data_IF_075785565103
#
_entry.id   IF_075785565103
#
_cell.length_a   1.000
_cell.length_b   1.000
_cell.length_c   1.000
_cell.angle_alpha   90.00
_cell.angle_beta   90.00
_cell.angle_gamma   90.00
#
_symmetry.space_group_name_H-M   'P 1'
#
loop_
_entity.id
_entity.type
_entity.pdbx_description
1 polymer ?
#
# COMPACT_ATOMS: atom_id res chain seq x y z
N UNK A 1 -9.24 2.22 -21.79
CA UNK A 1 -7.92 1.89 -21.21
C UNK A 1 -8.49 1.88 -19.80
N UNK A 2 -8.58 0.93 -19.27
CA UNK A 2 -9.09 0.30 -18.00
C UNK A 2 -8.00 0.98 -16.68
N UNK A 3 -8.62 0.62 -15.70
CA UNK A 3 -7.57 1.41 -14.66
C UNK A 3 -6.02 0.52 -14.34
N UNK A 4 -6.46 -0.63 -14.34
CA UNK A 4 -5.24 -1.44 -13.91
C UNK A 4 -3.67 -0.85 -15.05
N UNK A 5 -4.83 -0.91 -16.41
CA UNK A 5 -3.54 -0.97 -17.41
C UNK A 5 -3.10 0.48 -17.72
N UNK A 6 -3.62 1.37 -17.27
CA UNK A 6 -3.03 2.76 -16.71
C UNK A 6 -2.08 2.77 -15.76
N UNK A 7 -2.45 1.98 -14.74
CA UNK A 7 -1.09 2.19 -13.76
C UNK A 7 0.02 1.03 -14.55
N UNK A 8 -0.16 0.29 -15.20
CA UNK A 8 1.16 -0.60 -15.90
C UNK A 8 1.77 0.84 -16.13
N UNK A 9 1.40 1.21 -17.22
CA UNK A 9 1.95 2.17 -18.29
C UNK A 9 2.83 3.44 -17.73
N UNK A 10 1.89 3.75 -16.24
CA UNK A 10 2.51 5.16 -15.86
C UNK A 10 3.93 4.18 -15.07
N UNK A 11 3.98 3.01 -14.79
CA UNK A 11 5.14 2.49 -14.54
C UNK A 11 5.73 2.33 -15.45
N UNK A 12 5.81 1.50 -16.71
CA UNK A 12 6.74 1.53 -17.74
C UNK A 12 7.28 3.31 -18.43
N UNK A 13 6.54 4.35 -18.54
CA UNK A 13 7.04 5.18 -18.42
C UNK A 13 8.05 5.63 -17.36
N UNK A 14 7.68 5.28 -16.01
CA UNK A 14 9.10 5.82 -15.10
C UNK A 14 9.27 4.53 -14.15
N UNK A 15 9.99 3.78 -14.92
CA UNK A 15 10.63 2.70 -14.00
C UNK A 15 11.40 2.62 -13.07
N UNK A 16 10.94 2.00 -11.89
CA UNK A 16 11.20 1.86 -10.51
C UNK A 16 12.33 0.76 -9.98
N UNK A 17 12.87 0.78 -9.35
CA UNK A 17 13.64 -0.71 -8.90
C UNK A 17 12.82 -1.32 -8.24
N UNK A 18 12.45 -2.34 -8.16
CA UNK A 18 11.15 -2.64 -6.80
C UNK A 18 12.44 -4.30 -6.16
N UNK A 19 11.97 -4.42 -5.05
CA UNK A 19 13.09 -5.46 -4.57
C UNK A 19 11.79 -6.40 -4.44
N UNK A 20 12.39 -7.88 -4.89
CA UNK A 20 11.59 -8.94 -4.49
C UNK A 20 12.02 -9.91 -3.52
N UNK A 21 11.86 -9.69 -1.98
CA UNK A 21 12.63 -10.81 -1.21
C UNK A 21 12.46 -11.92 -0.87
N UNK A 22 11.32 -12.46 -1.71
CA UNK A 22 10.89 -13.74 -1.54
C UNK A 22 11.27 -14.36 -3.24
N UNK A 23 12.42 -13.98 -3.83
CA UNK A 23 12.99 -15.06 -4.91
C UNK A 23 12.82 -15.79 -5.62
N UNK A 24 12.85 -17.05 -4.52
CA UNK A 24 12.56 -18.39 -5.01
C UNK A 24 11.25 -18.59 -4.84
N UNK A 25 10.24 -18.14 -4.17
CA UNK A 25 8.80 -18.28 -4.78
C UNK A 25 8.05 -18.14 -6.21
N UNK A 26 7.18 -19.29 -6.11
CA UNK A 26 6.98 -19.45 -7.50
C UNK A 26 5.81 -18.33 -8.37
N UNK A 27 5.18 -17.65 -7.70
CA UNK A 27 4.29 -17.00 -8.32
C UNK A 27 4.57 -15.67 -8.59
N UNK A 28 5.90 -15.19 -7.06
CA UNK A 28 6.65 -14.49 -7.21
C UNK A 28 7.64 -13.81 -8.29
N UNK A 29 8.30 -15.33 -8.98
CA UNK A 29 8.93 -14.97 -10.16
C UNK A 29 8.58 -15.59 -11.31
N UNK A 30 7.24 -15.97 -11.37
CA UNK A 30 6.17 -16.14 -12.91
C UNK A 30 6.14 -14.51 -13.04
N UNK A 31 5.61 -13.67 -11.53
CA UNK A 31 4.82 -12.36 -12.14
C UNK A 31 6.05 -11.52 -12.08
N UNK A 32 7.53 -11.78 -11.56
CA UNK A 32 8.64 -10.74 -12.26
C UNK A 32 8.96 -11.14 -13.77
N UNK A 33 9.12 -12.58 -14.13
CA UNK A 33 9.06 -12.72 -15.50
C UNK A 33 8.33 -12.10 -16.07
N UNK A 34 6.86 -11.79 -16.25
CA UNK A 34 6.12 -11.25 -16.64
C UNK A 34 6.34 -9.40 -16.60
N UNK A 35 6.74 -9.04 -15.44
CA UNK A 35 7.35 -7.44 -15.52
C UNK A 35 8.46 -7.40 -16.32
N UNK A 36 9.01 -8.34 -16.20
CA UNK A 36 10.50 -8.32 -17.26
C UNK A 36 9.84 -7.85 -18.62
N UNK A 37 9.28 -8.78 -19.25
CA UNK A 37 9.01 -8.96 -20.26
C UNK A 37 7.96 -7.48 -20.74
N UNK A 38 7.26 -7.33 -20.34
CA UNK A 38 6.64 -6.05 -20.51
C UNK A 38 7.35 -4.84 -20.43
N UNK A 39 8.59 -4.66 -19.47
CA UNK A 39 9.39 -3.55 -19.41
C UNK A 39 8.59 -2.66 -18.01
N UNK A 40 8.08 -3.27 -17.12
CA UNK A 40 7.08 -2.31 -16.29
C UNK A 40 7.83 -2.10 -15.06
N UNK A 41 8.74 -2.52 -14.45
CA UNK A 41 9.77 -2.18 -13.54
C UNK A 41 11.19 -3.28 -13.76
N UNK A 42 12.33 -2.49 -13.18
CA UNK A 42 12.99 -2.87 -13.11
C UNK A 42 13.33 -3.92 -11.45
N UNK A 43 13.30 -5.03 -11.41
CA UNK A 43 13.65 -6.10 -10.64
C UNK A 43 14.76 -6.17 -9.77
N UNK A 44 14.91 -6.35 -8.47
CA UNK A 44 16.02 -7.20 -8.08
C UNK A 44 15.30 -7.91 -6.80
N UNK A 45 15.69 -8.96 -7.34
CA UNK A 45 15.71 -10.32 -6.86
C UNK A 45 16.32 -11.03 -5.64
N UNK A 46 16.03 -11.45 -4.47
CA UNK A 46 16.91 -11.56 -3.50
C UNK A 46 16.69 -13.18 -2.96
N UNK A 47 17.75 -13.48 -2.93
CA UNK A 47 18.01 -15.20 -2.82
C UNK A 47 19.05 -15.67 -3.51
N UNK A 48 19.23 -17.02 -3.59
CA UNK A 48 20.88 -17.79 -4.20
C UNK A 48 20.71 -17.63 -5.88
N UNK A 49 21.41 -16.97 -6.46
CA UNK A 49 21.31 -17.08 -7.71
C UNK A 49 21.26 -18.42 -8.93
N UNK A 50 22.03 -19.34 -8.52
CA UNK A 50 22.08 -20.73 -8.72
C UNK A 50 20.67 -21.39 -8.81
N UNK A 51 19.92 -21.10 -7.26
CA UNK A 51 18.80 -21.91 -7.22
C UNK A 51 17.89 -21.20 -7.86
N UNK A 52 17.74 -19.45 -7.88
CA UNK A 52 16.25 -18.79 -8.69
C UNK A 52 16.47 -19.23 -10.42
N UNK A 53 17.99 -18.82 -10.80
CA UNK A 53 18.06 -19.29 -12.49
C UNK A 53 17.41 -20.57 -12.47
N UNK A 54 17.72 -21.31 -11.87
CA UNK A 54 17.34 -23.21 -11.90
C UNK A 54 15.90 -23.62 -12.21
N UNK A 55 15.07 -22.75 -10.92
CA UNK A 55 13.40 -22.59 -10.66
C UNK A 55 13.17 -21.78 -12.21
N UNK A 56 13.96 -20.86 -12.77
CA UNK A 56 13.25 -19.84 -13.80
C UNK A 56 13.45 -20.86 -14.98
N UNK A 57 14.77 -21.73 -15.42
CA UNK A 57 14.57 -22.47 -16.36
C UNK A 57 13.61 -23.93 -16.18
N UNK A 58 13.29 -24.20 -14.76
CA UNK A 58 12.36 -25.38 -14.80
C UNK A 58 10.96 -24.55 -14.91
N UNK A 59 10.69 -24.00 -15.18
CA UNK A 59 9.33 -23.29 -15.07
C UNK A 59 9.51 -22.24 -16.33
N UNK A 60 10.17 -22.39 -17.44
CA UNK A 60 10.30 -21.55 -18.57
C UNK A 60 10.41 -20.18 -18.58
N UNK A 61 10.89 -19.68 -17.50
CA UNK A 61 11.10 -17.92 -17.39
C UNK A 61 11.93 -17.89 -18.09
N UNK A 62 11.86 -17.42 -19.33
CA UNK A 62 12.83 -17.18 -20.42
C UNK A 62 13.38 -15.30 -19.81
N UNK A 63 13.18 -14.53 -19.14
CA UNK A 63 13.39 -13.29 -18.60
C UNK A 63 14.08 -12.71 -17.24
N UNK A 64 13.72 -14.05 -16.81
CA UNK A 64 14.79 -13.32 -15.15
C UNK A 64 16.04 -13.09 -15.20
N UNK A 65 16.79 -13.41 -16.65
CA UNK A 65 17.99 -12.69 -16.35
C UNK A 65 18.04 -11.46 -16.52
N UNK A 66 17.39 -10.69 -17.19
CA UNK A 66 17.05 -9.29 -16.88
C UNK A 66 16.68 -8.86 -15.39
N UNK A 67 16.56 -9.70 -14.44
CA UNK A 67 16.42 -8.77 -13.11
C UNK A 67 17.80 -8.94 -12.65
N UNK A 68 18.49 -8.05 -11.62
CA UNK A 68 19.42 -8.23 -10.35
C UNK A 68 19.30 -8.79 -9.50
N UNK A 69 19.96 -9.76 -9.91
CA UNK A 69 19.96 -11.37 -8.24
C UNK A 69 21.13 -10.82 -7.53
N UNK A 70 20.66 -10.71 -5.98
CA UNK A 70 21.31 -10.33 -4.57
C UNK A 70 21.32 -11.43 -3.70
N UNK A 71 22.52 -12.39 -3.67
CA UNK A 71 22.41 -13.31 -2.79
C UNK A 71 22.69 -12.87 -1.69
N UNK A 72 21.35 -12.68 -0.09
CA UNK A 72 21.71 -12.43 0.97
C UNK A 72 23.25 -12.68 1.64
N UNK A 73 23.78 -14.07 1.48
CA UNK A 73 24.77 -14.64 1.85
C UNK A 73 25.83 -14.38 1.65
N UNK A 74 25.96 -13.86 0.25
CA UNK A 74 27.28 -13.45 -0.52
C UNK A 74 27.06 -11.75 -1.13
N UNK A 75 26.64 -11.21 -0.83
CA UNK A 75 26.77 -9.75 -1.68
C UNK A 75 27.84 -8.41 -1.24
N UNK A 76 28.45 -8.18 -2.07
CA UNK A 76 29.50 -6.93 -1.88
C UNK A 76 28.75 -6.03 -0.87
N UNK A 77 28.10 -5.27 -0.87
CA UNK A 77 28.08 -4.71 0.28
C UNK A 77 27.33 -4.78 1.50
N UNK A 78 27.41 -5.85 2.00
CA UNK A 78 27.17 -7.13 3.27
C UNK A 78 27.28 -5.99 4.40
N UNK A 79 28.80 -5.52 4.86
CA UNK A 79 28.95 -4.98 5.81
C UNK A 79 28.53 -3.73 5.43
N UNK A 80 28.60 -2.64 4.45
CA UNK A 80 27.93 -1.60 4.72
C UNK A 80 26.15 -1.76 4.83
N UNK A 81 25.68 -1.84 4.34
CA UNK A 81 24.42 -2.60 5.22
C UNK A 81 23.73 -2.89 6.28
N UNK A 82 24.88 -3.55 7.20
CA UNK A 82 25.30 -4.04 8.36
C UNK A 82 25.41 -2.95 9.63
N UNK A 83 26.49 -2.42 9.05
CA UNK A 83 26.96 -0.82 9.62
C UNK A 83 25.50 -0.18 9.84
N UNK A 84 25.28 0.38 8.43
CA UNK A 84 23.80 1.33 8.22
C UNK A 84 22.76 0.90 9.12
N UNK A 85 22.10 -0.52 9.10
CA UNK A 85 21.38 -0.99 10.24
C UNK A 85 21.47 -0.24 11.69
N UNK A 86 23.05 -1.03 11.84
CA UNK A 86 23.42 -0.60 13.50
C UNK A 86 23.00 0.76 13.82
N UNK A 87 23.68 1.83 12.92
CA UNK A 87 23.49 3.09 12.92
C UNK A 87 22.00 3.34 13.17
N UNK A 88 20.96 2.95 12.43
CA UNK A 88 19.88 3.41 12.32
C UNK A 88 19.19 2.76 13.52
N UNK A 89 19.38 2.02 14.55
CA UNK A 89 19.13 1.21 15.28
C UNK A 89 19.77 1.06 16.34
N UNK A 90 21.27 2.07 16.74
CA UNK A 90 21.73 2.21 17.91
C UNK A 90 21.17 2.15 19.19
N UNK A 91 20.31 3.40 19.24
CA UNK A 91 19.25 4.00 20.15
C UNK A 91 18.30 2.74 21.04
N UNK A 92 18.73 1.72 20.35
CA UNK A 92 17.74 0.60 20.56
C UNK A 92 18.63 -0.91 20.91
N UNK A 93 20.22 -0.81 21.55
CA UNK A 93 21.13 -1.08 21.26
C UNK A 93 21.34 -2.31 20.30
N UNK A 94 21.06 -2.06 19.39
CA UNK A 94 21.38 -3.09 17.94
C UNK A 94 23.34 -3.27 17.86
N UNK A 95 23.72 -3.93 17.62
CA UNK A 95 25.12 -4.33 17.89
C UNK A 95 25.42 -4.64 16.49
N UNK A 96 26.63 -4.49 15.87
CA UNK A 96 27.29 -4.84 14.45
C UNK A 96 27.11 -6.39 14.16
N UNK A 97 27.24 -7.19 15.41
CA UNK A 97 26.80 -8.53 15.16
C UNK A 97 25.81 -8.90 14.91
N UNK A 98 24.47 -8.53 15.60
CA UNK A 98 23.37 -8.45 15.63
C UNK A 98 22.54 -7.99 14.06
N UNK A 99 23.58 -6.79 13.27
CA UNK A 99 22.91 -6.13 12.09
C UNK A 99 23.59 -6.88 11.54
N UNK A 100 24.73 -7.78 11.19
CA UNK A 100 25.27 -8.20 10.40
C UNK A 100 24.24 -10.05 10.16
N UNK A 101 24.01 -10.55 11.39
CA UNK A 101 22.61 -11.52 11.31
C UNK A 101 21.80 -10.94 10.56
N UNK A 102 20.86 -9.77 10.91
CA UNK A 102 19.80 -9.31 9.78
C UNK A 102 19.85 -9.26 8.74
N UNK A 103 20.92 -9.03 7.89
CA UNK A 103 21.56 -8.81 6.98
C UNK A 103 21.21 -10.00 6.21
N UNK A 104 21.50 -10.73 6.37
CA UNK A 104 20.82 -12.09 5.94
C UNK A 104 19.47 -12.44 5.57
N UNK A 105 18.75 -12.02 6.44
CA UNK A 105 17.10 -12.13 6.00
C UNK A 105 16.88 -10.96 5.08
N UNK A 106 16.31 -11.74 4.19
CA UNK A 106 15.97 -11.21 2.74
C UNK A 106 14.72 -9.57 2.90
N UNK A 107 13.94 -10.06 3.98
CA UNK A 107 12.90 -8.61 4.22
C UNK A 107 13.73 -7.40 4.60
N UNK A 108 14.64 -7.72 5.85
CA UNK A 108 15.65 -6.88 6.02
C UNK A 108 16.50 -6.17 5.30
N UNK A 109 17.23 -7.15 4.37
CA UNK A 109 17.97 -6.55 3.37
C UNK A 109 17.14 -5.38 2.60
N UNK A 110 16.22 -6.04 1.89
CA UNK A 110 15.32 -5.24 0.68
C UNK A 110 15.25 -4.00 1.38
N UNK A 111 14.92 -4.02 2.37
CA UNK A 111 14.69 -2.75 3.40
C UNK A 111 15.81 -1.84 3.19
N UNK A 112 17.04 -2.76 3.68
CA UNK A 112 18.24 -1.63 3.91
C UNK A 112 18.45 -1.09 1.88
N UNK A 113 18.30 -2.11 1.06
CA UNK A 113 18.56 -1.61 -0.41
C UNK A 113 17.68 -0.33 -0.46
N UNK A 114 16.28 -0.35 -0.08
CA UNK A 114 15.75 1.46 -0.34
C UNK A 114 16.35 2.12 0.35
N UNK A 115 16.65 1.65 1.27
CA UNK A 115 17.34 2.89 2.62
C UNK A 115 18.50 4.00 2.50
N UNK A 116 19.46 2.35 1.66
CA UNK A 116 20.47 3.00 0.83
C UNK A 116 20.21 3.51 -0.31
N UNK A 117 18.94 3.72 -1.19
CA UNK A 117 18.95 4.51 -2.09
C UNK A 117 19.41 3.85 -3.36
N UNK A 118 19.25 2.57 -3.08
CA UNK A 118 20.03 1.48 -4.55
C UNK A 118 18.38 1.01 -4.82
N UNK A 119 17.09 0.98 -4.25
CA UNK A 119 15.84 0.92 -5.24
C UNK A 119 14.74 2.04 -4.46
N UNK A 120 13.63 1.68 -4.89
CA UNK A 120 13.17 2.65 -5.19
C UNK A 120 11.52 2.17 -3.81
N UNK A 121 11.40 0.47 -3.75
CA UNK A 121 10.53 0.15 -3.16
C UNK A 121 10.16 -1.99 -2.78
N UNK A 122 9.63 -2.10 -2.01
CA UNK A 122 9.53 -3.88 -1.90
C UNK A 122 8.24 -4.07 -1.90
N UNK A 123 7.94 -5.58 -2.63
CA UNK A 123 6.93 -6.66 -2.26
C UNK A 123 7.06 -7.68 -1.86
N UNK A 124 6.35 -7.85 -1.42
CA UNK A 124 7.19 -9.18 -0.16
C UNK A 124 5.55 -9.86 0.74
N UNK A 125 5.63 -11.22 1.01
CA UNK A 125 4.12 -11.51 1.71
C UNK A 125 3.62 -12.64 0.99
N UNK A 126 4.21 -12.91 -0.23
CA UNK A 126 3.33 -14.44 -0.55
C UNK A 126 3.93 -15.66 0.12
N UNK A 127 5.02 -15.69 0.99
CA UNK A 127 5.24 -16.67 2.01
C UNK A 127 5.57 -15.74 3.36
N UNK A 128 5.74 -14.66 3.67
CA UNK A 128 5.73 -14.66 5.06
C UNK A 128 4.70 -13.68 5.43
N UNK A 129 4.59 -13.80 6.71
CA UNK A 129 3.30 -13.12 7.74
C UNK A 129 3.27 -11.65 7.24
N UNK A 130 2.34 -10.65 7.40
CA UNK A 130 2.25 -9.39 7.67
C UNK A 130 3.25 -8.83 8.44
N UNK A 131 3.01 -9.30 9.49
CA UNK A 131 4.20 -9.37 10.79
C UNK A 131 5.36 -8.84 10.30
N UNK A 132 5.98 -9.91 9.51
CA UNK A 132 7.13 -10.12 9.43
C UNK A 132 8.32 -8.79 7.85
N UNK A 133 6.74 -8.52 7.29
CA UNK A 133 7.01 -7.48 5.91
C UNK A 133 7.00 -6.41 7.19
N UNK A 134 6.34 -5.74 7.66
CA UNK A 134 6.04 -4.84 8.87
C UNK A 134 7.27 -4.23 9.34
N UNK A 135 8.11 -5.51 9.67
CA UNK A 135 8.38 -5.23 11.09
C UNK A 135 10.43 -4.50 10.64
N UNK A 136 10.79 -4.61 9.33
CA UNK A 136 12.03 -4.22 8.88
C UNK A 136 11.80 -2.83 8.48
N UNK A 137 10.52 -2.56 7.43
CA UNK A 137 9.75 -1.68 7.26
C UNK A 137 9.58 -0.44 8.12
N UNK A 138 9.41 -0.45 9.55
CA UNK A 138 9.61 0.47 10.62
C UNK A 138 10.44 0.36 10.99
N UNK A 139 11.46 -0.45 11.01
CA UNK A 139 12.63 -0.27 11.64
C UNK A 139 13.77 0.59 11.31
N UNK A 140 13.43 0.22 9.96
CA UNK A 140 14.59 0.76 9.07
C UNK A 140 14.06 2.01 8.13
N UNK A 141 12.93 1.90 7.39
CA UNK A 141 12.52 3.15 6.31
C UNK A 141 11.62 4.02 7.33
N UNK A 142 10.60 3.29 8.43
CA UNK A 142 9.73 3.91 9.22
C UNK A 142 8.86 4.83 8.57
N UNK A 143 8.13 5.23 9.43
CA UNK A 143 6.27 6.18 8.68
C UNK A 143 6.79 7.60 8.20
N UNK A 144 6.27 7.61 7.20
CA UNK A 144 6.25 9.10 6.43
C UNK A 144 6.52 10.49 7.56
N UNK A 145 7.03 11.58 7.32
CA UNK A 145 6.89 12.79 8.45
C UNK A 145 5.73 13.03 8.28
N UNK A 146 5.21 13.30 9.71
CA UNK A 146 4.22 13.46 10.31
C UNK A 146 2.93 12.39 10.98
N UNK A 147 3.28 11.17 10.37
CA UNK A 147 2.78 9.94 10.27
C UNK A 147 3.18 8.91 11.24
N UNK A 148 2.43 8.61 11.88
CA UNK A 148 2.43 7.65 13.02
C UNK A 148 2.11 6.23 13.24
N UNK A 149 0.98 6.21 12.13
CA UNK A 149 0.43 4.96 12.10
C UNK A 149 0.59 4.59 10.78
N UNK A 150 0.59 3.16 10.12
CA UNK A 150 0.63 2.28 9.15
C UNK A 150 -1.00 2.08 8.60
N UNK A 151 -1.44 1.95 7.81
CA UNK A 151 -2.97 1.61 7.29
C UNK A 151 -3.04 0.78 6.03
N UNK A 152 -3.51 0.25 5.35
CA UNK A 152 -3.49 -0.35 4.50
C UNK A 152 -5.50 0.11 3.58
N UNK A 153 -4.61 0.22 2.37
CA UNK A 153 -5.87 0.74 1.35
C UNK A 153 -6.17 -0.68 -0.02
N UNK A 154 -7.76 -0.25 0.28
CA UNK A 154 -8.15 -1.34 -1.04
C UNK A 154 -8.64 -0.83 -2.45
N UNK A 155 -8.22 -0.95 -3.79
CA UNK A 155 -8.25 -0.53 -4.91
C UNK A 155 -9.56 -0.93 -5.05
N UNK A 156 -10.92 -0.65 -5.22
CA UNK A 156 -12.18 -1.34 -5.56
C UNK A 156 -12.49 -0.84 -6.58
N UNK A 157 -12.63 -1.48 -8.04
CA UNK A 157 -13.41 -1.38 -9.37
C UNK A 157 -14.74 -2.46 -9.21
N UNK A 158 -15.79 -1.35 -8.93
CA UNK A 158 -17.35 -1.82 -8.72
C UNK A 158 -17.56 -1.84 -10.48
N UNK A 159 -19.16 -2.46 -10.26
CA UNK A 159 -20.10 -2.49 -11.42
C UNK A 159 -20.57 -1.50 -11.18
N UNK A 160 -20.64 -0.36 -10.38
CA UNK A 160 -21.87 1.15 -9.91
C UNK A 160 -21.00 2.18 -10.60
N UNK A 161 -20.88 2.24 -11.43
CA UNK A 161 -20.35 3.45 -12.68
C UNK A 161 -20.86 4.99 -11.99
N UNK A 162 -21.77 4.80 -11.36
CA UNK A 162 -22.71 6.23 -10.60
C UNK A 162 -21.74 6.40 -9.30
N UNK A 163 -21.51 5.39 -8.90
CA UNK A 163 -20.44 5.80 -7.25
C UNK A 163 -18.81 5.77 -7.55
N UNK A 164 -17.97 6.93 -6.76
CA UNK A 164 -16.69 6.60 -6.97
C UNK A 164 -16.40 8.16 -8.23
N UNK A 165 -15.48 7.09 -9.07
CA UNK A 165 -14.98 7.65 -10.27
C UNK A 165 -15.44 6.74 -11.53
N UNK A 166 -16.56 6.80 -12.07
CA UNK A 166 -16.78 5.51 -12.92
C UNK A 166 -16.60 4.25 -12.02
N UNK A 167 -17.02 3.96 -10.90
CA UNK A 167 -17.20 2.78 -10.33
C UNK A 167 -15.81 2.53 -9.51
N UNK A 168 -15.24 3.63 -9.50
CA UNK A 168 -13.17 3.37 -9.10
C UNK A 168 -13.68 3.79 -7.60
N UNK A 169 -13.34 3.21 -6.61
CA UNK A 169 -13.36 3.77 -5.04
C UNK A 169 -11.77 3.27 -4.40
N UNK A 170 -11.74 3.84 -3.58
CA UNK A 170 -10.02 4.03 -2.60
C UNK A 170 -11.11 3.47 -1.25
N UNK A 171 -10.70 3.06 -0.47
CA UNK A 171 -11.07 1.82 1.01
C UNK A 171 -9.83 2.12 1.73
N UNK A 172 -9.85 2.73 2.78
CA UNK A 172 -9.27 2.66 3.98
C UNK A 172 -9.31 2.92 5.48
N UNK A 173 -9.37 2.15 6.51
CA UNK A 173 -8.22 1.26 6.31
C UNK A 173 -8.57 -0.29 6.07
N UNK A 174 -8.23 -1.13 5.75
CA UNK A 174 -8.71 -2.63 5.64
C UNK A 174 -7.98 -3.23 5.87
N UNK A 175 -6.58 -3.34 6.44
CA UNK A 175 -5.84 -4.63 6.59
C UNK A 175 -4.77 -3.99 8.24
N UNK A 176 -4.49 -3.36 8.19
CA UNK A 176 -3.02 -3.05 9.51
C UNK A 176 -3.80 -2.50 10.96
N UNK A 177 -4.37 -1.28 10.87
CA UNK A 177 -4.73 -0.97 12.79
C UNK A 177 -6.08 -1.04 12.97
N UNK A 178 -6.29 -2.05 14.03
CA UNK A 178 -7.71 -2.55 14.42
C UNK A 178 -8.60 -1.72 14.75
N UNK A 179 -7.83 -1.02 15.81
CA UNK A 179 -9.09 0.25 16.40
C UNK A 179 -8.05 1.71 16.58
N UNK A 180 -7.83 2.84 15.29
CA UNK A 180 -7.64 3.97 15.34
C UNK A 180 -7.92 4.93 16.00
N UNK A 181 -7.21 5.43 17.00
CA UNK A 181 -7.25 6.67 17.87
C UNK A 181 -8.39 7.74 16.68
N UNK A 182 -8.56 8.83 17.05
CA UNK A 182 -8.90 10.36 16.42
C UNK A 182 -7.63 10.53 15.42
N UNK A 183 -6.39 10.71 16.26
CA UNK A 183 -5.70 11.20 15.12
C UNK A 183 -5.10 9.75 14.15
N UNK A 184 -4.85 8.90 14.49
CA UNK A 184 -4.34 7.95 13.69
C UNK A 184 -5.66 7.55 12.42
N UNK A 185 -6.86 7.93 12.86
CA UNK A 185 -8.10 7.88 11.82
C UNK A 185 -7.81 9.02 10.90
N UNK A 186 -7.30 10.31 11.43
CA UNK A 186 -7.26 11.51 10.21
C UNK A 186 -5.89 11.16 9.20
N UNK A 187 -5.02 10.62 9.91
CA UNK A 187 -3.73 9.77 9.08
C UNK A 187 -4.22 9.08 7.97
N UNK A 188 -4.99 8.29 8.40
CA UNK A 188 -5.31 7.37 7.61
C UNK A 188 -6.05 7.44 6.13
N UNK A 189 -6.78 8.90 6.37
CA UNK A 189 -7.71 10.08 5.56
C UNK A 189 -6.92 10.57 4.72
N UNK A 190 -5.65 11.19 5.03
CA UNK A 190 -5.03 11.75 4.43
C UNK A 190 -4.34 10.98 3.33
N UNK A 191 -3.63 9.24 4.06
CA UNK A 191 -2.35 8.29 3.63
C UNK A 191 -3.72 8.14 2.35
N UNK A 192 -4.95 7.46 2.78
CA UNK A 192 -5.90 6.87 1.61
C UNK A 192 -6.33 7.92 0.47
N UNK A 193 -6.20 9.26 0.46
CA UNK A 193 -6.01 10.49 0.09
C UNK A 193 -4.98 10.04 -1.33
N UNK A 194 -3.87 10.27 -0.80
CA UNK A 194 -2.52 9.88 -1.25
C UNK A 194 -2.21 9.10 -2.37
N UNK A 195 -2.79 7.94 -1.61
CA UNK A 195 -3.13 5.98 -2.13
C UNK A 195 -3.90 6.53 -3.69
N UNK A 196 -4.92 7.11 -3.23
CA UNK A 196 -5.91 7.68 -4.20
C UNK A 196 -5.15 7.92 -5.79
N UNK A 197 -4.73 9.04 -5.60
CA UNK A 197 -4.00 9.93 -5.94
C UNK A 197 -3.13 9.73 -7.08
N UNK A 198 -2.09 8.90 -5.96
CA UNK A 198 -0.59 8.37 -6.84
C UNK A 198 -1.04 6.91 -7.47
N UNK A 199 -1.66 6.17 -7.09
CA UNK A 199 -2.34 4.71 -7.62
C UNK A 199 -3.31 4.68 -8.88
N UNK A 200 -4.25 5.31 -8.53
CA UNK A 200 -5.47 5.40 -9.16
C UNK A 200 -5.75 6.44 -9.89
N UNK A 201 -4.79 7.60 -9.79
CA UNK A 201 -4.68 8.92 -10.43
C UNK A 201 -5.93 9.83 -10.17
N UNK A 202 -7.01 9.62 -9.24
CA UNK A 202 -8.06 10.09 -8.73
C UNK A 202 -7.62 11.96 -7.63
N UNK A 203 -8.57 12.31 -8.18
CA UNK A 203 -9.21 13.60 -7.48
C UNK A 203 -9.31 13.56 -6.28
N UNK A 204 -8.81 13.20 -5.14
CA UNK A 204 -9.64 12.64 -4.10
C UNK A 204 -10.80 13.38 -3.31
N UNK A 205 -11.94 12.65 -3.19
CA UNK A 205 -13.03 13.01 -2.34
C UNK A 205 -13.30 12.18 -1.49
N UNK A 206 -12.60 12.76 -0.01
CA UNK A 206 -12.83 11.89 1.08
C UNK A 206 -14.04 11.76 1.76
N UNK A 207 -14.45 10.98 1.99
CA UNK A 207 -15.74 10.78 3.27
C UNK A 207 -15.55 10.06 4.43
N UNK A 208 -15.27 10.76 5.67
CA UNK A 208 -15.05 10.30 6.78
C UNK A 208 -16.36 9.21 7.11
N UNK A 209 -16.10 7.70 7.37
CA UNK A 209 -17.71 7.01 7.60
C UNK A 209 -18.07 6.78 8.68
N UNK A 210 -19.13 7.23 9.12
CA UNK A 210 -19.76 6.29 10.27
C UNK A 210 -21.41 6.08 9.92
N UNK A 211 -22.52 5.47 11.04
CA UNK A 211 -23.39 4.89 11.01
C UNK A 211 -24.17 6.36 11.38
N UNK A 212 -24.19 7.54 11.86
CA UNK A 212 -24.48 8.93 11.53
C UNK A 212 -23.74 9.72 9.96
N UNK A 213 -25.00 10.47 9.88
CA UNK A 213 -24.31 11.76 8.92
C UNK A 213 -24.91 13.23 9.69
N UNK A 214 -24.14 14.05 10.11
CA UNK A 214 -24.17 15.50 10.28
C UNK A 214 -24.68 15.44 11.72
N UNK A 215 -24.52 14.64 12.95
CA UNK A 215 -25.36 14.57 14.18
C UNK A 215 -26.51 13.85 14.09
N UNK A 216 -27.00 12.96 13.27
CA UNK A 216 -28.07 12.49 13.44
C UNK A 216 -27.96 11.31 14.18
N UNK A 217 -26.87 10.98 15.29
CA UNK A 217 -26.50 9.82 16.11
C UNK A 217 -25.31 10.14 16.99
N UNK A 218 -25.48 10.47 18.27
CA UNK A 218 -24.76 10.24 19.65
C UNK A 218 -24.12 9.19 19.98
N UNK A 219 -22.53 8.68 19.75
CA UNK A 219 -21.95 7.78 20.18
C UNK A 219 -20.40 7.90 20.58
N UNK A 220 -19.78 7.73 21.73
CA UNK A 220 -18.16 7.81 21.56
C UNK A 220 -17.60 7.89 19.98
N UNK A 221 -18.02 6.20 19.19
CA UNK A 221 -17.56 6.22 18.02
C UNK A 221 -17.36 7.37 16.70
N UNK A 222 -18.83 7.57 17.03
CA UNK A 222 -19.23 8.88 16.14
C UNK A 222 -18.18 10.35 16.31
N UNK A 223 -18.15 10.58 17.73
CA UNK A 223 -17.21 11.36 18.00
C UNK A 223 -16.29 11.38 17.94
N UNK A 224 -15.33 10.00 17.61
CA UNK A 224 -14.21 10.05 17.24
C UNK A 224 -14.33 10.35 15.47
N UNK A 225 -14.85 9.91 14.97
CA UNK A 225 -14.78 10.33 13.43
C UNK A 225 -14.90 12.08 13.60
N UNK A 226 -15.82 12.69 14.04
CA UNK A 226 -15.96 14.08 13.69
C UNK A 226 -14.67 14.57 14.09
N UNK A 227 -14.15 14.37 15.63
CA UNK A 227 -12.41 14.51 15.94
C UNK A 227 -11.78 14.23 14.60
N UNK A 228 -11.50 13.10 14.04
CA UNK A 228 -10.89 13.19 13.55
C UNK A 228 -11.15 13.66 12.13
N UNK A 229 -11.77 13.93 11.39
CA UNK A 229 -12.17 14.82 10.14
C UNK A 229 -11.53 16.04 10.93
N UNK A 230 -11.79 17.44 11.76
CA UNK A 230 -11.12 18.00 12.73
C UNK A 230 -9.50 18.08 12.33
N UNK A 231 -9.03 17.20 12.96
CA UNK A 231 -7.81 16.96 12.99
C UNK A 231 -7.24 16.54 11.58
N UNK A 232 -7.93 16.24 10.42
CA UNK A 232 -7.56 15.70 9.04
C UNK A 232 -7.63 17.27 8.16
N UNK A 233 -8.31 18.02 8.76
CA UNK A 233 -8.39 19.25 7.87
C UNK A 233 -7.40 20.59 8.49
N UNK A 234 -6.95 20.34 9.87
CA UNK A 234 -5.74 20.93 10.71
C UNK A 234 -4.31 20.31 9.74
N UNK A 235 -4.39 19.35 9.51
CA UNK A 235 -3.25 18.45 9.12
C UNK A 235 -2.92 18.87 7.59
N UNK A 236 -4.18 18.94 7.00
CA UNK A 236 -3.95 19.03 5.19
C UNK A 236 -5.37 20.08 4.89
N UNK A 237 -4.86 21.30 4.94
CA UNK A 237 -6.40 22.26 4.92
C UNK A 237 -6.61 22.01 3.19
N UNK A 238 -6.13 21.76 2.50
CA UNK A 238 -6.29 21.77 1.22
C UNK A 238 -7.17 20.30 0.31
N UNK A 239 -7.28 19.35 1.49
CA UNK A 239 -7.52 18.04 1.26
C UNK A 239 -9.01 18.51 1.07
N UNK A 240 -10.45 17.66 -0.11
CA UNK A 240 -11.60 17.51 0.14
C UNK A 240 -11.60 16.29 0.86
N UNK A 241 -12.42 17.04 2.03
CA UNK A 241 -12.84 16.13 2.89
C UNK A 241 -14.10 16.35 3.10
N UNK A 242 -14.97 15.54 4.19
CA UNK A 242 -16.52 15.93 5.04
C UNK A 242 -16.54 14.40 5.41
N UNK A 243 -17.39 14.71 6.60
CA UNK A 243 -18.08 13.60 7.85
C UNK A 243 -18.63 14.24 8.58
N UNK A 244 -19.05 13.20 9.67
CA UNK A 244 -19.38 12.27 9.21
C UNK A 244 -20.25 12.02 8.60
N UNK A 245 -20.19 10.87 7.83
CA UNK A 245 -21.44 10.20 6.58
C UNK A 245 -21.74 8.81 6.79
N UNK A 246 -22.94 8.88 6.64
CA UNK A 246 -23.19 7.05 6.09
C UNK A 246 -22.82 6.81 4.92
N UNK A 247 -22.47 5.54 4.70
CA UNK A 247 -22.04 5.35 2.66
C UNK A 247 -23.42 5.32 1.84
N UNK A 248 -24.68 5.30 2.23
CA UNK A 248 -25.37 5.68 1.20
C UNK A 248 -25.07 7.36 1.23
N UNK A 249 -24.91 8.02 2.08
CA UNK A 249 -25.18 9.46 2.10
C UNK A 249 -23.65 9.99 1.45
N UNK A 250 -22.47 9.26 1.23
CA UNK A 250 -20.99 9.67 0.48
C UNK A 250 -21.79 9.19 -0.68
N UNK A 251 -22.22 8.10 -1.15
CA UNK A 251 -22.17 7.55 -2.21
C UNK A 251 -23.44 7.96 -3.16
N UNK A 252 -24.00 8.01 -2.62
CA UNK A 252 -25.59 8.44 -3.63
C UNK A 252 -25.79 10.01 -3.21
N UNK A 253 -25.76 10.43 -4.93
CA UNK A 253 -25.92 12.07 -4.62
C UNK A 253 -27.81 12.29 -4.12
N UNK A 254 -28.73 11.79 -4.55
CA UNK A 254 -30.08 11.96 -3.97
C UNK A 254 -29.77 12.09 -2.40
N UNK A 255 -29.14 11.22 -1.61
CA UNK A 255 -29.54 10.92 -0.07
C UNK A 255 -28.54 11.89 0.30
N UNK A 256 -27.08 12.10 0.06
CA UNK A 256 -25.92 12.94 0.04
C UNK A 256 -26.93 15.08 0.07
N UNK A 257 -27.38 14.99 -0.71
CA UNK A 257 -28.12 16.11 -0.67
C UNK A 257 -29.29 16.48 0.53
N UNK A 258 -30.09 15.53 0.74
CA UNK A 258 -30.50 15.05 1.62
C UNK A 258 -30.27 15.53 3.08
N UNK A 259 -29.09 14.20 2.90
CA UNK A 259 -28.83 13.92 4.58
C UNK A 259 -27.57 15.46 5.30
N UNK A 260 -26.90 15.59 4.31
CA UNK A 260 -25.34 16.17 4.10
C UNK A 260 -25.71 17.77 3.95
N UNK A 261 -26.91 18.74 3.64
CA UNK A 261 -26.93 19.48 2.62
C UNK A 261 -25.70 20.96 3.08
N UNK A 262 -25.31 21.38 1.63
CA UNK A 262 -23.90 22.26 1.46
C UNK A 262 -22.60 21.37 1.34
N UNK A 263 -22.68 20.05 1.86
CA UNK A 263 -21.48 19.36 1.68
C UNK A 263 -21.16 18.98 0.18
N UNK A 264 -19.60 19.64 -0.24
CA UNK A 264 -19.08 19.13 -1.70
C UNK A 264 -18.44 17.95 -1.64
N UNK A 265 -18.48 16.79 -0.76
CA UNK A 265 -18.39 15.08 -0.68
C UNK A 265 -19.43 14.68 -0.91
N UNK A 266 -20.24 15.28 0.05
CA UNK A 266 -21.55 14.26 0.31
C UNK A 266 -22.27 13.90 -1.46
N UNK A 267 -22.60 12.62 -1.57
CA UNK A 267 -22.56 12.00 -2.67
C UNK A 267 -22.11 11.72 -4.25
N UNK A 268 -20.86 11.94 -3.93
CA UNK A 268 -19.60 12.59 -4.78
C UNK A 268 -18.31 11.87 -4.19
N UNK A 269 -18.54 10.85 -3.16
CA UNK A 269 -17.00 10.32 -2.77
C UNK A 269 -16.15 9.35 -3.69
N UNK A 270 -15.06 9.38 -3.61
CA UNK A 270 -14.42 8.53 -4.24
C UNK A 270 -13.53 7.65 -3.04
N UNK A 271 -12.88 8.25 -2.59
CA UNK A 271 -12.42 7.83 -0.97
C UNK A 271 -12.89 7.73 0.45
N UNK A 272 -13.15 6.04 0.63
CA UNK A 272 -13.82 5.86 1.98
C UNK A 272 -13.21 5.86 3.12
N UNK A 273 -13.33 6.57 4.18
CA UNK A 273 -12.49 6.01 5.54
C UNK A 273 -13.39 5.38 6.29
N UNK A 274 -13.32 4.21 7.06
CA UNK A 274 -13.86 3.43 8.06
C UNK A 274 -13.71 3.90 8.94
N UNK A 275 -14.37 3.25 10.10
CA UNK A 275 -14.01 4.01 11.69
C UNK A 275 -12.93 2.93 12.46
N UNK A 276 -12.88 1.92 11.63
CA UNK A 276 -12.27 0.71 12.56
C UNK A 276 -11.75 -0.32 10.95
N UNK A 277 -10.77 -1.26 11.83
CA UNK A 277 -10.48 -2.27 10.33
C UNK A 277 -11.41 -3.51 10.60
N UNK A 278 -12.18 -3.87 11.49
CA UNK A 278 -12.99 -4.36 11.26
C UNK A 278 -14.64 -4.26 10.20
N UNK A 279 -14.98 -2.92 10.51
CA UNK A 279 -15.53 -2.25 9.04
C UNK A 279 -14.94 -2.26 7.52
N UNK A 280 -13.91 -2.29 7.58
CA UNK A 280 -13.01 -2.36 6.51
C UNK A 280 -13.03 -3.63 6.39
N UNK A 281 -12.41 -4.52 6.42
CA UNK A 281 -11.99 -5.57 6.74
C UNK A 281 -13.11 -6.78 6.00
N UNK A 282 -14.41 -6.04 6.26
CA UNK A 282 -15.68 -7.29 5.92
C UNK A 282 -16.50 -5.97 5.13
N UNK A 283 -16.30 -4.82 4.92
CA UNK A 283 -16.81 -3.98 3.98
C UNK A 283 -16.58 -4.61 2.76
N UNK A 284 -15.14 -4.46 1.91
CA UNK A 284 -14.42 -4.48 0.90
C UNK A 284 -14.91 -6.17 0.72
N UNK A 285 -14.34 -6.80 1.42
CA UNK A 285 -15.25 -8.55 0.97
C UNK A 285 -16.19 -8.76 0.56
N UNK A 286 -17.54 -7.89 1.38
CA UNK A 286 -18.39 -7.90 1.08
C UNK A 286 -18.90 -7.53 -0.36
N UNK A 287 -18.34 -6.21 -0.64
CA UNK A 287 -18.51 -5.73 -1.87
C UNK A 287 -17.97 -6.53 -3.12
N UNK A 288 -17.00 -6.96 -3.11
CA UNK A 288 -15.94 -8.38 -3.57
C UNK A 288 -17.03 -8.84 -4.01
N UNK A 289 -16.97 -9.89 -3.05
CA UNK A 289 -17.79 -11.40 -3.80
C UNK A 289 -19.18 -11.18 -3.68
N UNK A 290 -20.01 -10.14 -2.89
CA UNK A 290 -21.58 -9.88 -3.18
C UNK A 290 -21.58 -8.84 -4.63
N UNK A 291 -20.79 -8.23 -4.68
CA UNK A 291 -20.45 -6.90 -5.39
C UNK A 291 -20.23 -7.11 -7.09
N UNK A 292 -19.44 -8.17 -6.86
CA UNK A 292 -18.49 -8.72 -7.96
C UNK A 292 -17.31 -7.96 -8.11
N UNK A 293 -16.98 -7.33 -7.67
CA UNK A 293 -16.08 -6.00 -7.72
C UNK A 293 -14.61 -6.68 -8.00
N UNK A 294 -13.56 -6.08 -8.53
CA UNK A 294 -12.34 -6.57 -8.53
C UNK A 294 -11.81 -5.17 -7.14
N UNK A 295 -11.41 -6.38 -6.18
CA UNK A 295 -10.34 -5.44 -5.43
C UNK A 295 -9.43 -5.97 -5.66
N UNK A 296 -8.28 -4.88 -5.50
CA UNK A 296 -6.59 -5.00 -5.79
C UNK A 296 -5.69 -3.82 -4.17
N UNK A 297 -5.02 -5.02 -3.66
CA UNK A 297 -4.81 -5.00 -2.48
C UNK A 297 -4.37 -5.61 -1.61
N UNK A 298 -4.19 -5.53 -0.14
CA UNK A 298 -4.49 -3.93 0.41
C UNK A 298 -2.46 -3.31 -0.11
N UNK A 299 -3.10 -2.26 -0.02
CA UNK A 299 -1.83 -1.24 -0.15
C UNK A 299 -1.35 -0.55 0.86
N UNK A 300 0.07 -1.01 1.32
CA UNK A 300 0.01 -0.37 2.59
C UNK A 300 0.69 1.10 2.20
N UNK A 301 0.41 2.04 3.40
CA UNK A 301 0.84 3.27 3.54
C UNK A 301 0.79 4.08 4.50
N UNK A 302 1.80 5.24 4.73
CA UNK A 302 2.02 5.80 6.02
C UNK A 302 3.50 5.46 6.00
N UNK A 303 4.11 4.64 5.06
CA UNK A 303 5.44 4.32 5.23
C UNK A 303 6.58 5.32 4.23
N UNK A 304 7.21 6.07 5.01
CA UNK A 304 8.13 7.00 4.44
C UNK A 304 8.66 6.31 2.54
N UNK A 305 8.90 5.22 2.17
CA UNK A 305 9.06 4.67 1.20
C UNK A 305 8.24 3.08 0.86
N UNK A 306 7.51 3.02 -0.58
CA UNK A 306 7.03 1.78 -0.55
C UNK A 306 7.10 0.60 -0.22
N UNK A 307 6.62 -0.09 0.92
CA UNK A 307 6.69 -1.30 1.30
C UNK A 307 5.65 -1.65 1.58
N UNK A 308 5.15 -2.99 0.20
CA UNK A 308 3.89 -3.95 0.29
C UNK A 308 3.72 -4.86 0.66
N UNK A 309 2.73 -5.43 1.08
CA UNK A 309 2.85 -6.98 1.67
C UNK A 309 1.72 -7.56 1.19
N UNK A 310 2.03 -9.07 0.55
CA UNK A 310 0.37 -9.79 -0.25
C UNK A 310 0.28 -10.82 0.35
N UNK A 311 -1.44 -10.89 0.36
CA UNK A 311 -1.65 -12.28 0.63
C UNK A 311 -0.89 -13.23 0.71
N UNK A 312 -0.61 -14.47 1.41
CA UNK A 312 -0.28 -15.57 1.17
C UNK A 312 -0.97 -16.18 0.59
N UNK A 313 -2.13 -16.15 0.22
CA UNK A 313 -3.19 -16.30 -0.94
C UNK A 313 -3.12 -15.94 -2.07
N UNK A 314 -2.31 -15.21 -2.95
CA UNK A 314 -2.19 -14.16 -3.92
C UNK A 314 -2.15 -15.19 -4.98
N UNK A 315 -2.51 -14.66 -6.04
CA UNK A 315 -2.16 -15.22 -7.56
C UNK A 315 -1.17 -14.35 -8.18
N UNK A 316 -0.62 -14.98 -9.21
CA UNK A 316 0.02 -13.83 -10.08
C UNK A 316 -0.09 -12.96 -10.42
N UNK A 317 -0.94 -12.77 -10.86
CA UNK A 317 -2.19 -11.80 -11.36
C UNK A 317 -1.76 -10.67 -10.01
N UNK A 318 -2.27 -10.88 -8.67
CA UNK A 318 -1.73 -10.17 -7.90
C UNK A 318 -0.88 -9.87 -7.39
N UNK A 319 0.05 -10.36 -7.44
CA UNK A 319 1.83 -10.20 -7.40
C UNK A 319 2.40 -8.94 -8.79
N UNK A 320 1.31 -9.63 -9.87
CA UNK A 320 2.17 -8.46 -11.39
C UNK A 320 1.67 -7.02 -10.69
N UNK A 321 0.15 -7.32 -10.44
CA UNK A 321 -0.42 -5.48 -10.01
C UNK A 321 0.24 -4.92 -9.07
N UNK A 322 0.14 -6.02 -8.02
CA UNK A 322 0.94 -5.21 -6.94
C UNK A 322 2.56 -4.62 -6.98
N UNK A 323 3.33 -5.67 -7.70
CA UNK A 323 4.52 -4.69 -8.54
C UNK A 323 4.46 -3.37 -9.51
N UNK A 324 3.57 -3.36 -10.09
CA UNK A 324 3.14 -1.82 -11.32
C UNK A 324 2.02 -0.91 -9.92
N UNK A 325 1.63 -1.17 -8.60
CA UNK A 325 1.36 -0.59 -7.38
C UNK A 325 2.70 0.04 -7.02
N UNK A 326 3.26 -0.70 -6.31
CA UNK A 326 4.60 -0.54 -5.82
C UNK A 326 5.28 0.83 -6.57
N UNK A 327 5.64 0.56 -7.69
CA UNK A 327 6.00 1.49 -9.06
C UNK A 327 5.28 2.56 -8.75
N UNK A 328 4.05 2.95 -8.58
CA UNK A 328 3.24 4.34 -8.96
C UNK A 328 3.40 4.82 -7.67
N UNK A 329 3.57 4.04 -6.51
CA UNK A 329 4.12 4.70 -4.84
C UNK A 329 5.46 5.08 -4.82
N UNK A 330 5.98 4.36 -5.37
CA UNK A 330 7.42 4.80 -5.91
C UNK A 330 7.73 6.38 -6.78
N UNK A 331 7.03 5.96 -7.81
CA UNK A 331 6.90 7.37 -8.48
C UNK A 331 6.74 8.43 -7.75
N UNK A 332 5.53 8.43 -7.23
CA UNK A 332 5.09 9.49 -6.33
C UNK A 332 5.99 10.24 -4.91
N UNK A 333 6.40 9.14 -4.79
CA UNK A 333 7.13 9.08 -3.56
C UNK A 333 8.74 9.85 -3.57
N UNK A 334 8.52 10.32 -5.05
CA UNK A 334 9.95 10.81 -5.41
C UNK A 334 9.59 12.45 -6.34
N UNK A 335 8.22 12.37 -6.35
CA UNK A 335 8.00 13.99 -6.75
C UNK A 335 7.61 14.39 -5.53
N UNK A 336 7.46 14.34 -4.33
CA UNK A 336 7.58 15.06 -2.87
C UNK A 336 8.87 15.88 -2.20
#
# INVERSE_FOLDING_TARGET
MDLISQIVERAKANKQRIVLPEGTEERTLKAANQILTDGVAELILLGNPDEIMGLAKEWGLGNIHKATIIDPENHPKQEEYAQLLCELRKKKGMTIEGARKLVLNPLYLGCLIIKAGDADGQLAGARNTTGDVLRPALQIIKTAPGITCVSGAMLLLTHAPECGDNGVLVMGDVAVTPVPDANQLAQIAICTAQTAKAVAGLDPRVAMLSFSTKGSAKHEVVDKVVEALKIAKEMDPALKIDGELQADAALVPRVGASKAPGSEIAGKANVLVVPCLEVGNISYKLVERLGHATAVGPILQGIARPVNDLSRGCSIDDVYKMIAITANQAIAAKAQ
#
